data_IF_780628200217
#
_entry.id   IF_780628200217
#
_cell.length_a   1.000
_cell.length_b   1.000
_cell.length_c   1.000
_cell.angle_alpha   90.00
_cell.angle_beta   90.00
_cell.angle_gamma   90.00
#
_symmetry.space_group_name_H-M   'P 1'
#
loop_
_entity.id
_entity.type
_entity.pdbx_description
1 polymer ?
#
# COMPACT_ATOMS: atom_id res chain seq x y z
N UNK A 1 20.09 -0.41 19.75
CA UNK A 1 19.29 -0.55 20.38
C UNK A 1 18.45 -0.40 22.33
N UNK A 2 17.46 -0.04 22.15
CA UNK A 2 17.08 0.34 23.40
C UNK A 2 17.34 -1.23 24.58
N UNK A 3 18.61 -0.91 25.57
CA UNK A 3 18.06 -2.06 26.47
C UNK A 3 17.14 -2.65 27.25
N UNK A 4 17.56 -3.69 28.15
CA UNK A 4 15.73 -3.94 28.25
C UNK A 4 15.27 -2.80 30.06
N UNK A 5 16.13 -2.38 30.39
CA UNK A 5 15.49 -1.28 31.15
C UNK A 5 15.04 -0.13 31.02
N UNK A 6 15.98 -0.07 29.87
CA UNK A 6 15.20 1.14 29.12
C UNK A 6 14.43 1.22 28.39
N UNK A 7 14.04 -0.04 28.04
CA UNK A 7 12.89 0.05 27.21
C UNK A 7 11.60 -0.48 27.97
N UNK A 8 11.48 -1.04 29.58
CA UNK A 8 10.77 -0.82 30.53
C UNK A 8 10.20 0.56 30.52
N UNK A 9 10.79 1.42 31.04
CA UNK A 9 10.71 3.23 30.81
C UNK A 9 10.19 3.35 30.01
N UNK A 10 10.29 3.05 28.69
CA UNK A 10 9.66 3.83 27.23
C UNK A 10 8.24 3.09 26.97
N UNK A 11 8.26 1.96 27.69
CA UNK A 11 6.78 1.24 27.85
C UNK A 11 5.51 2.21 28.45
N UNK A 12 6.04 2.80 29.32
CA UNK A 12 5.09 3.74 29.93
C UNK A 12 5.13 4.98 29.08
N UNK A 13 5.65 5.70 28.00
CA UNK A 13 5.56 6.93 27.29
C UNK A 13 4.25 6.67 26.21
N UNK A 14 3.68 7.87 26.46
CA UNK A 14 2.47 7.63 25.40
C UNK A 14 2.74 8.41 23.84
N UNK A 15 3.05 7.63 23.32
CA UNK A 15 3.26 8.83 22.02
C UNK A 15 3.11 8.02 20.72
N UNK A 16 3.63 8.47 19.75
CA UNK A 16 3.67 7.40 17.65
C UNK A 16 4.33 5.99 18.09
N UNK A 17 5.74 6.26 18.94
CA UNK A 17 6.12 4.50 18.92
C UNK A 17 5.83 3.82 19.89
N UNK A 18 4.80 4.00 20.06
CA UNK A 18 4.07 2.88 21.81
C UNK A 18 3.81 1.44 21.53
N UNK A 19 2.95 1.25 20.16
CA UNK A 19 3.21 -0.11 19.46
C UNK A 19 4.02 -0.52 19.27
N UNK A 20 5.25 -0.19 18.34
CA UNK A 20 6.77 -0.77 18.21
C UNK A 20 7.14 -0.70 19.27
N UNK A 21 7.49 0.04 20.69
CA UNK A 21 8.23 -0.91 21.84
C UNK A 21 7.23 -1.99 21.91
N UNK A 22 5.91 -2.13 22.22
CA UNK A 22 5.35 -3.30 22.72
C UNK A 22 5.65 -4.25 21.54
N UNK A 23 5.75 -4.24 20.80
CA UNK A 23 5.88 -5.28 19.50
C UNK A 23 7.52 -5.99 20.00
N UNK A 24 8.47 -5.04 20.31
CA UNK A 24 10.03 -4.72 20.86
C UNK A 24 10.14 -5.66 22.06
N UNK A 25 9.11 -5.32 23.22
CA UNK A 25 9.14 -5.90 24.53
C UNK A 25 8.88 -7.78 24.34
N UNK A 26 7.34 -7.73 23.32
CA UNK A 26 7.42 -8.95 23.01
C UNK A 26 8.48 -10.14 22.46
N UNK A 27 8.79 -9.77 21.41
CA UNK A 27 10.15 -10.31 20.44
C UNK A 27 11.51 -10.38 21.65
N UNK A 28 12.01 -9.58 22.94
CA UNK A 28 12.73 -10.24 23.91
C UNK A 28 11.81 -10.70 25.29
N UNK A 29 10.83 -11.41 24.95
CA UNK A 29 10.25 -12.33 26.02
C UNK A 29 9.73 -11.16 27.19
N UNK A 30 9.15 -10.36 27.07
CA UNK A 30 8.39 -9.61 28.15
C UNK A 30 7.01 -10.45 27.91
N UNK A 31 6.79 -10.34 29.26
CA UNK A 31 5.34 -11.14 29.76
C UNK A 31 3.95 -10.20 29.85
N UNK A 32 2.72 -10.72 29.67
CA UNK A 32 1.97 -9.62 29.32
C UNK A 32 1.55 -8.81 30.16
N UNK A 33 1.40 -9.17 31.75
CA UNK A 33 1.21 -8.93 33.04
C UNK A 33 2.48 -7.42 33.02
N UNK A 34 3.27 -7.57 32.92
CA UNK A 34 4.38 -6.34 33.22
C UNK A 34 3.93 -5.30 31.44
N UNK A 35 4.22 -5.61 30.78
CA UNK A 35 3.77 -4.88 29.51
C UNK A 35 2.14 -4.17 29.68
N UNK A 36 1.42 -4.75 30.53
CA UNK A 36 -0.18 -4.10 30.28
C UNK A 36 0.17 -3.33 31.80
N UNK A 37 0.69 -3.34 32.86
CA UNK A 37 1.29 -2.65 33.87
C UNK A 37 1.73 -1.18 33.32
N UNK A 38 2.79 -1.54 32.68
CA UNK A 38 3.57 -0.35 31.98
C UNK A 38 2.48 0.37 31.57
N UNK A 39 1.92 -0.11 30.27
CA UNK A 39 1.03 0.46 29.23
C UNK A 39 -0.48 0.97 30.09
N UNK A 40 -1.07 0.01 30.21
CA UNK A 40 -2.23 0.04 30.67
C UNK A 40 -2.91 -0.39 29.62
N UNK A 41 -2.63 -0.65 28.76
CA UNK A 41 -3.38 -1.70 26.86
C UNK A 41 -4.03 -2.91 27.58
N UNK A 42 -4.78 -2.75 27.20
CA UNK A 42 -5.65 -4.36 27.67
C UNK A 42 -4.63 -5.30 26.90
N UNK A 43 -4.75 -6.72 27.83
CA UNK A 43 -3.69 -8.46 27.53
C UNK A 43 -4.44 -8.53 26.10
N UNK A 44 -5.88 -8.14 25.37
CA UNK A 44 -6.34 -8.53 24.39
C UNK A 44 -5.33 -8.03 23.32
N UNK A 45 -5.37 -6.81 23.03
CA UNK A 45 -4.71 -5.67 22.34
C UNK A 45 -3.07 -6.65 22.05
N UNK A 46 -2.34 -6.73 23.42
CA UNK A 46 -1.01 -7.40 23.48
C UNK A 46 -0.99 -8.70 22.73
N UNK A 47 -2.12 -9.46 23.24
CA UNK A 47 -2.22 -11.03 22.31
C UNK A 47 -2.00 -10.85 20.90
N UNK A 48 -2.74 -9.95 20.54
CA UNK A 48 -2.88 -9.72 18.68
C UNK A 48 -1.89 -9.26 18.32
N UNK A 49 -0.90 -8.43 18.80
CA UNK A 49 0.40 -7.62 18.96
C UNK A 49 1.20 -9.58 18.67
N UNK A 50 1.78 -10.37 19.52
CA UNK A 50 1.80 -11.18 20.45
C UNK A 50 1.83 -12.35 19.20
N UNK A 51 0.70 -12.46 18.29
CA UNK A 51 0.80 -13.60 17.21
C UNK A 51 1.20 -13.12 16.11
N UNK A 52 1.35 -11.88 15.74
CA UNK A 52 2.28 -11.24 14.80
C UNK A 52 3.72 -11.34 14.80
N UNK A 53 4.39 -11.81 16.10
CA UNK A 53 5.80 -11.40 16.65
C UNK A 53 5.58 -12.81 16.96
N UNK A 54 4.85 -13.85 16.80
CA UNK A 54 5.23 -15.07 16.63
C UNK A 54 5.09 -15.56 15.29
N UNK A 55 4.64 -14.79 14.48
CA UNK A 55 4.64 -15.72 13.02
C UNK A 55 6.19 -14.83 12.77
N UNK A 56 6.49 -13.66 12.96
CA UNK A 56 8.05 -13.07 12.59
C UNK A 56 9.10 -14.74 12.96
N UNK A 57 8.73 -14.88 14.46
CA UNK A 57 9.60 -15.93 14.69
C UNK A 57 9.67 -16.98 13.74
N UNK A 58 8.55 -17.40 13.61
CA UNK A 58 8.07 -18.48 12.70
C UNK A 58 9.02 -18.51 11.42
N UNK A 59 8.48 -17.27 10.52
CA UNK A 59 9.50 -17.50 9.48
C UNK A 59 11.12 -17.53 9.72
N UNK A 60 11.39 -16.83 10.86
CA UNK A 60 13.34 -16.18 10.99
C UNK A 60 14.11 -18.04 11.69
N UNK A 61 13.07 -18.96 12.09
CA UNK A 61 13.28 -20.12 12.39
C UNK A 61 13.44 -21.35 11.75
N UNK A 62 11.98 -21.26 11.12
CA UNK A 62 11.18 -22.71 10.23
C UNK A 62 11.73 -22.60 8.83
N UNK A 63 11.57 -23.77 8.10
CA UNK A 63 12.20 -23.56 6.86
C UNK A 63 10.67 -23.09 6.15
N UNK A 64 10.69 -22.22 4.98
CA UNK A 64 9.83 -21.13 4.08
C UNK A 64 8.99 -22.69 3.47
N UNK A 65 8.05 -22.95 4.20
CA UNK A 65 7.27 -24.13 2.69
C UNK A 65 5.91 -23.05 2.56
N UNK A 66 5.03 -23.66 1.22
CA UNK A 66 3.89 -22.81 1.02
C UNK A 66 2.81 -22.63 2.07
N UNK A 67 2.51 -23.39 2.86
CA UNK A 67 1.85 -23.64 3.93
C UNK A 67 2.29 -22.35 5.43
N UNK A 68 3.17 -22.11 5.35
CA UNK A 68 3.96 -20.93 5.96
C UNK A 68 3.89 -19.74 5.70
N UNK A 69 4.22 -19.86 3.89
CA UNK A 69 4.08 -18.48 3.83
C UNK A 69 2.12 -18.23 2.62
N UNK A 70 1.88 -19.04 2.98
CA UNK A 70 0.42 -19.10 3.00
C UNK A 70 -0.38 -18.06 4.43
N UNK A 71 -0.02 -18.82 5.07
CA UNK A 71 -0.86 -18.11 6.49
C UNK A 71 0.03 -16.36 6.96
N UNK A 72 1.70 -16.99 6.28
CA UNK A 72 2.17 -15.31 6.75
C UNK A 72 1.17 -14.17 5.73
N UNK A 73 1.03 -14.66 4.64
CA UNK A 73 -0.11 -13.58 3.75
C UNK A 73 -1.04 -13.58 4.32
N UNK A 74 -1.81 -14.74 5.14
CA UNK A 74 -3.14 -14.52 5.54
C UNK A 74 -3.14 -13.11 6.38
N UNK A 75 -1.94 -13.11 7.21
CA UNK A 75 -1.42 -12.30 8.34
C UNK A 75 -1.21 -10.46 8.29
N UNK A 76 -1.21 -10.72 6.17
CA UNK A 76 -0.83 -9.56 5.67
C UNK A 76 0.96 -9.20 5.96
N UNK A 77 1.57 -10.15 5.62
CA UNK A 77 3.22 -9.78 5.71
C UNK A 77 3.44 -9.49 4.07
N UNK A 78 4.25 -8.41 4.15
CA UNK A 78 4.44 -7.90 2.57
C UNK A 78 5.60 -9.18 2.52
N UNK A 79 5.75 -9.16 0.90
CA UNK A 79 6.73 -10.07 0.22
C UNK A 79 8.17 -9.79 0.78
N UNK A 80 7.90 -8.05 1.14
CA UNK A 80 9.69 -7.72 1.18
C UNK A 80 9.84 -8.07 2.65
N UNK A 81 9.03 -8.17 3.58
CA UNK A 81 9.13 -8.52 4.99
C UNK A 81 9.61 -10.00 5.05
N UNK A 82 8.29 -10.61 4.23
CA UNK A 82 8.98 -12.45 4.68
C UNK A 82 10.43 -12.33 3.91
N UNK A 83 10.78 -11.78 2.90
CA UNK A 83 11.81 -12.04 1.86
C UNK A 83 13.25 -11.66 3.22
N UNK A 84 13.08 -10.53 4.30
CA UNK A 84 14.23 -10.31 4.89
C UNK A 84 13.89 -11.15 6.14
N UNK A 85 12.60 -11.69 6.64
CA UNK A 85 12.77 -12.16 7.72
C UNK A 85 13.95 -14.14 7.31
N UNK A 86 13.52 -14.47 6.04
CA UNK A 86 13.47 -16.04 5.76
C UNK A 86 15.02 -15.77 4.86
N UNK A 87 15.84 -14.32 4.49
CA UNK A 87 17.06 -14.35 4.12
C UNK A 87 16.87 -14.49 2.71
N UNK A 88 15.89 -14.03 2.11
CA UNK A 88 15.35 -14.54 0.58
C UNK A 88 15.39 -12.83 -0.07
N UNK A 89 14.97 -12.83 -1.30
CA UNK A 89 14.56 -11.03 -1.92
C UNK A 89 13.44 -11.50 -2.08
N UNK A 90 12.63 -10.36 -2.13
CA UNK A 90 11.15 -9.94 -2.52
C UNK A 90 10.67 -10.52 -3.40
N UNK A 91 11.22 -10.77 -4.49
CA UNK A 91 11.21 -11.39 -5.83
C UNK A 91 11.26 -12.80 -6.19
N UNK A 92 12.06 -13.50 -5.11
CA UNK A 92 11.99 -14.81 -4.58
C UNK A 92 10.52 -14.89 -3.87
N UNK A 93 10.48 -14.33 -2.84
CA UNK A 93 8.86 -14.50 -2.21
C UNK A 93 7.37 -14.73 -3.34
N UNK A 94 7.87 -13.54 -3.95
CA UNK A 94 6.92 -13.14 -5.13
C UNK A 94 6.50 -14.35 -5.83
N UNK A 95 7.56 -14.98 -6.90
CA UNK A 95 7.42 -16.13 -7.11
C UNK A 95 7.11 -17.50 -7.07
N UNK A 96 7.61 -17.49 -5.57
CA UNK A 96 7.06 -18.96 -4.78
C UNK A 96 5.64 -18.91 -4.57
N UNK A 97 5.55 -17.41 -4.07
CA UNK A 97 3.78 -17.46 -3.73
C UNK A 97 2.84 -17.53 -5.16
N UNK A 98 3.32 -16.89 -6.48
CA UNK A 98 2.56 -17.33 -7.31
C UNK A 98 2.66 -18.26 -8.04
N UNK A 99 3.82 -19.46 -7.95
CA UNK A 99 3.90 -20.49 -8.09
C UNK A 99 2.90 -21.50 -7.98
N UNK A 100 2.57 -21.56 -6.49
CA UNK A 100 1.87 -22.10 -5.44
C UNK A 100 0.23 -21.29 -5.11
N UNK A 101 -0.05 -20.57 -6.11
CA UNK A 101 -1.28 -20.12 -6.65
C UNK A 101 -1.95 -19.27 -5.10
N UNK A 102 -1.01 -18.78 -4.31
CA UNK A 102 -0.65 -17.76 -3.01
C UNK A 102 -0.95 -16.39 -3.59
N UNK A 103 -2.54 -15.73 -4.21
CA UNK A 103 -2.43 -14.84 -4.47
C UNK A 103 -3.58 -13.90 -3.99
N UNK A 104 -3.95 -12.63 -4.18
CA UNK A 104 -4.70 -12.15 -3.65
C UNK A 104 -6.33 -12.26 -4.08
N UNK A 105 -7.20 -12.57 -3.15
CA UNK A 105 -8.71 -12.16 -3.86
C UNK A 105 -9.29 -10.90 -3.08
N UNK A 106 -10.30 -10.23 -3.60
CA UNK A 106 -10.71 -9.15 -3.06
C UNK A 106 -12.65 -9.37 -2.71
N UNK A 107 -12.49 -8.64 -1.39
CA UNK A 107 -13.54 -9.22 -0.68
C UNK A 107 -14.89 -7.95 -1.09
N UNK A 108 -15.55 -7.63 -0.97
CA UNK A 108 -17.02 -6.40 -1.04
C UNK A 108 -17.01 -5.95 0.44
N UNK A 109 -17.01 -4.61 0.74
CA UNK A 109 -17.23 -3.97 1.92
C UNK A 109 -18.82 -4.18 1.92
N UNK A 110 -19.45 -5.16 2.70
CA UNK A 110 -20.35 -4.96 3.49
C UNK A 110 -21.21 -4.00 4.18
N UNK A 111 -21.71 -3.22 3.02
CA UNK A 111 -22.08 -2.02 4.11
C UNK A 111 -23.46 -2.02 4.55
N UNK A 112 -23.91 -3.35 4.68
CA UNK A 112 -25.57 -3.79 4.85
C UNK A 112 -25.61 -4.41 6.56
N UNK A 113 -24.24 -4.80 7.15
CA UNK A 113 -24.58 -5.14 8.48
C UNK A 113 -24.80 -6.42 7.88
N UNK A 114 -24.81 -7.44 6.62
CA UNK A 114 -25.66 -8.94 6.38
C UNK A 114 -27.24 -9.02 6.55
N UNK A 115 -27.74 -7.87 6.77
CA UNK A 115 -29.12 -7.41 6.27
C UNK A 115 -29.50 -7.58 5.33
N UNK A 116 -28.97 -7.39 4.03
CA UNK A 116 -29.20 -6.86 2.63
C UNK A 116 -27.81 -7.14 1.78
N UNK A 117 -28.24 -7.98 0.64
CA UNK A 117 -26.87 -7.82 -0.05
C UNK A 117 -26.13 -6.28 -0.65
N UNK A 118 -24.86 -6.42 0.06
CA UNK A 118 -24.19 -4.95 -0.26
C UNK A 118 -23.99 -5.04 -1.93
N UNK A 119 -24.31 -4.24 -2.30
CA UNK A 119 -24.11 -4.03 -3.70
C UNK A 119 -23.07 -2.32 -3.82
N UNK A 120 -21.98 -2.37 -3.31
CA UNK A 120 -21.40 -1.61 -2.80
C UNK A 120 -20.17 -1.75 -3.80
N UNK A 121 -19.10 -0.50 -4.46
CA UNK A 121 -18.23 -0.57 -5.63
C UNK A 121 -16.88 -0.92 -4.54
N UNK A 122 -16.77 -1.03 -3.29
CA UNK A 122 -15.89 -1.34 -2.50
C UNK A 122 -15.40 -2.65 -2.04
N UNK A 123 -13.99 -2.75 -2.55
CA UNK A 123 -13.25 -4.07 -1.77
C UNK A 123 -12.01 -3.98 -1.27
N UNK A 124 -11.39 -4.70 -0.85
CA UNK A 124 -10.35 -5.14 0.36
C UNK A 124 -9.76 -6.49 -0.08
N UNK A 125 -8.21 -6.72 -0.06
CA UNK A 125 -7.26 -7.62 0.03
C UNK A 125 -8.03 -8.94 0.74
N UNK A 126 -7.64 -10.22 0.52
CA UNK A 126 -7.31 -11.50 1.63
C UNK A 126 -6.51 -12.35 0.76
N UNK A 127 -5.93 -12.90 1.11
CA UNK A 127 -5.47 -14.55 0.64
C UNK A 127 -6.37 -15.16 1.24
N UNK A 128 -7.59 -15.64 0.49
CA UNK A 128 -8.51 -16.77 0.44
C UNK A 128 -8.90 -17.57 -0.80
N UNK A 129 -10.03 -18.36 -0.79
CA UNK A 129 -10.18 -18.84 -2.07
C UNK A 129 -11.18 -18.22 -2.80
N UNK A 130 -12.09 -17.02 -2.70
CA UNK A 130 -13.28 -16.45 -3.18
C UNK A 130 -12.87 -15.57 -3.43
N UNK A 131 -13.05 -14.50 -4.72
CA UNK A 131 -12.63 -13.38 -5.36
C UNK A 131 -14.31 -12.83 -5.65
N UNK A 132 -14.97 -11.59 -5.06
CA UNK A 132 -16.01 -11.07 -5.34
C UNK A 132 -15.62 -10.01 -5.93
N UNK A 133 -14.48 -9.70 -6.68
CA UNK A 133 -14.38 -8.42 -7.66
C UNK A 133 -14.57 -9.07 -8.75
N UNK A 134 -15.67 -9.09 -9.21
CA UNK A 134 -16.64 -9.66 -11.17
C UNK A 134 -16.58 -8.27 -11.58
N UNK A 135 -15.88 -9.75 -12.75
CA UNK A 135 -15.51 -8.98 -14.19
C UNK A 135 -16.88 -8.37 -14.95
N UNK A 136 -16.65 -7.48 -14.92
CA UNK A 136 -17.73 -6.36 -15.00
C UNK A 136 -18.61 -6.17 -16.34
N UNK A 137 -17.79 -6.13 -17.76
CA UNK A 137 -17.47 -5.34 -18.69
C UNK A 137 -16.46 -5.64 -19.74
N UNK A 138 -17.06 -5.51 -21.28
CA UNK A 138 -15.22 -5.48 -22.02
C UNK A 138 -15.30 -4.18 -22.10
N UNK A 139 -15.30 -3.09 -21.27
CA UNK A 139 -14.87 -1.62 -21.56
C UNK A 139 -13.37 -1.82 -21.19
N UNK A 140 -12.86 -0.61 -21.78
CA UNK A 140 -11.35 -0.69 -21.74
C UNK A 140 -11.48 -0.14 -20.38
N UNK A 141 -10.35 -0.16 -19.14
CA UNK A 141 -9.77 -0.06 -18.10
C UNK A 141 -9.17 1.03 -17.70
N UNK A 142 -9.29 1.90 -16.77
CA UNK A 142 -8.15 3.16 -16.21
C UNK A 142 -8.27 2.67 -14.97
N UNK A 143 -6.71 3.14 -14.42
CA UNK A 143 -6.54 2.45 -12.96
C UNK A 143 -6.07 3.74 -12.74
N UNK A 144 -7.20 4.91 -11.40
CA UNK A 144 -6.35 6.16 -10.81
C UNK A 144 -5.92 5.50 -9.85
N UNK A 145 -4.87 5.98 -9.28
CA UNK A 145 -4.24 6.17 -8.07
C UNK A 145 -4.25 7.66 -6.72
N UNK A 146 -4.79 6.78 -6.13
CA UNK A 146 -5.22 7.52 -5.34
C UNK A 146 -3.91 8.55 -4.74
N UNK A 147 -4.10 9.19 -3.29
CA UNK A 147 -2.76 10.41 -2.85
C UNK A 147 -2.57 9.54 -1.21
N UNK A 148 -3.16 8.85 -0.91
CA UNK A 148 -3.75 8.47 0.54
C UNK A 148 -4.03 9.26 1.77
N UNK A 149 -3.55 8.45 2.41
CA UNK A 149 -3.31 9.80 3.44
C UNK A 149 -2.87 10.88 3.45
N UNK A 150 -3.28 12.32 3.38
CA UNK A 150 -3.03 13.52 3.15
C UNK A 150 -3.31 14.81 3.82
N UNK A 151 -2.39 15.66 3.90
CA UNK A 151 -2.41 16.77 5.24
C UNK A 151 -3.78 17.56 5.12
N UNK A 152 -4.11 18.43 6.06
CA UNK A 152 -5.47 19.15 6.19
C UNK A 152 -4.80 19.99 4.67
N UNK A 153 -5.61 20.96 3.77
CA UNK A 153 -5.38 21.55 2.72
C UNK A 153 -5.02 20.83 1.91
N UNK A 154 -4.68 19.83 1.36
CA UNK A 154 -4.06 19.14 0.54
C UNK A 154 -5.40 18.71 -0.56
N UNK A 155 -6.35 18.17 -0.03
CA UNK A 155 -7.46 17.65 -0.48
C UNK A 155 -8.14 18.39 -1.97
N UNK A 156 -7.79 19.57 -1.92
CA UNK A 156 -8.17 20.48 -3.41
C UNK A 156 -7.21 20.00 -4.56
N UNK A 157 -6.00 20.05 -4.09
CA UNK A 157 -4.86 19.29 -5.56
C UNK A 157 -5.52 17.90 -5.61
N UNK A 158 -4.71 16.66 -3.97
CA UNK A 158 -5.09 15.63 -4.74
C UNK A 158 -6.69 14.99 -5.01
N UNK A 159 -7.41 15.09 -4.24
CA UNK A 159 -8.50 14.46 -4.10
C UNK A 159 -9.37 14.87 -5.21
N UNK A 160 -9.49 16.25 -5.41
CA UNK A 160 -10.61 16.87 -6.20
C UNK A 160 -10.35 16.61 -7.41
N UNK A 161 -8.68 17.01 -8.21
CA UNK A 161 -8.30 16.41 -9.49
C UNK A 161 -8.29 14.60 -9.24
N UNK A 162 -8.29 13.79 -8.84
CA UNK A 162 -8.67 12.46 -9.12
C UNK A 162 -10.11 12.04 -8.92
N UNK A 163 -11.15 12.93 -8.20
CA UNK A 163 -12.23 12.79 -8.76
C UNK A 163 -12.53 13.29 -10.47
N UNK A 164 -12.14 14.61 -11.04
CA UNK A 164 -12.69 14.79 -12.06
C UNK A 164 -11.88 14.15 -12.83
N UNK A 165 -10.18 13.28 -12.52
CA UNK A 165 -9.91 12.69 -14.00
C UNK A 165 -11.06 11.40 -14.00
N UNK A 166 -11.20 11.22 -12.79
CA UNK A 166 -12.17 9.62 -13.02
C UNK A 166 -13.74 9.88 -13.52
N UNK A 167 -14.01 10.97 -13.64
CA UNK A 167 -15.33 11.14 -14.11
C UNK A 167 -15.37 11.44 -15.58
N UNK A 168 -14.22 12.30 -16.52
CA UNK A 168 -13.69 12.58 -17.31
C UNK A 168 -13.67 10.92 -18.14
N UNK A 169 -12.64 10.23 -17.73
CA UNK A 169 -12.94 8.83 -18.54
C UNK A 169 -13.95 8.14 -18.11
N UNK A 170 -15.14 7.68 -17.18
CA UNK A 170 -16.04 7.33 -17.09
C UNK A 170 -16.86 7.81 -18.01
N UNK A 171 -17.02 9.42 -18.80
CA UNK A 171 -17.93 10.05 -19.38
C UNK A 171 -17.84 9.37 -21.18
N UNK A 172 -15.90 8.93 -20.96
CA UNK A 172 -15.46 8.81 -22.07
C UNK A 172 -15.56 7.05 -22.33
N UNK A 173 -16.50 6.59 -21.79
CA UNK A 173 -16.72 5.00 -21.70
C UNK A 173 -15.92 3.89 -21.29
N UNK A 174 -14.99 5.12 -20.65
CA UNK A 174 -13.92 3.86 -19.65
C UNK A 174 -14.39 2.97 -18.04
N UNK A 175 -13.99 1.70 -18.01
CA UNK A 175 -14.26 1.37 -16.56
C UNK A 175 -13.17 1.80 -15.64
N UNK A 176 -13.60 3.05 -14.74
CA UNK A 176 -13.03 3.83 -13.98
C UNK A 176 -12.92 2.75 -12.14
N UNK A 177 -11.49 2.91 -12.18
CA UNK A 177 -10.79 1.65 -10.70
C UNK A 177 -9.98 3.05 -10.07
N UNK A 178 -10.66 3.37 -8.48
CA UNK A 178 -9.90 4.08 -7.89
C UNK A 178 -8.79 2.82 -7.15
N UNK A 179 -7.26 3.24 -6.69
CA UNK A 179 -7.06 3.04 -5.81
C UNK A 179 -6.44 3.46 -4.58
N UNK A 180 -6.93 3.49 -3.12
CA UNK A 180 -6.73 4.64 -2.37
C UNK A 180 -6.59 3.62 -1.14
N UNK A 181 -6.05 4.01 0.12
CA UNK A 181 -5.94 3.69 1.37
C UNK A 181 -6.59 4.59 2.30
N UNK A 182 -7.18 5.62 2.17
CA UNK A 182 -7.84 6.66 2.42
C UNK A 182 -9.20 6.76 2.18
N UNK A 183 -10.05 5.99 3.51
CA UNK A 183 -11.53 5.86 3.15
C UNK A 183 -12.64 6.89 3.40
N UNK A 184 -11.69 8.03 3.99
CA UNK A 184 -12.44 9.87 4.58
C UNK A 184 -12.13 10.78 3.61
N UNK A 185 -12.41 10.60 2.16
CA UNK A 185 -11.74 11.61 1.15
C UNK A 185 -12.97 11.39 0.15
N UNK A 186 -13.62 12.46 -0.66
CA UNK A 186 -13.99 12.29 -1.92
C UNK A 186 -14.38 11.49 -3.01
N UNK A 187 -12.70 11.11 -3.13
CA UNK A 187 -12.60 10.24 -4.61
C UNK A 187 -12.97 8.87 -3.94
N UNK A 188 -13.09 8.37 -2.41
CA UNK A 188 -13.66 7.34 -2.51
C UNK A 188 -14.93 7.06 -2.07
N UNK A 189 -15.82 7.84 -2.38
CA UNK A 189 -17.31 8.10 -2.28
C UNK A 189 -17.68 6.85 -3.34
N UNK A 190 -18.58 6.08 -3.20
CA UNK A 190 -19.36 4.78 -3.76
C UNK A 190 -19.98 5.38 -4.78
N UNK A 191 -20.06 6.69 -5.64
CA UNK A 191 -20.81 7.36 -6.39
C UNK A 191 -19.45 7.91 -7.79
N UNK A 192 -18.07 7.76 -7.24
CA UNK A 192 -16.97 8.24 -8.07
C UNK A 192 -16.35 7.40 -9.26
N UNK A 193 -16.26 6.28 -8.86
CA UNK A 193 -15.60 5.24 -9.81
C UNK A 193 -16.53 3.77 -9.65
N UNK A 194 -16.32 3.20 -10.35
CA UNK A 194 -17.15 1.54 -11.41
C UNK A 194 -16.45 1.01 -10.14
N UNK A 195 -15.35 0.81 -9.54
CA UNK A 195 -14.84 0.26 -8.63
C UNK A 195 -13.19 0.71 -7.87
N UNK A 196 -13.65 0.57 -6.28
CA UNK A 196 -12.80 1.09 -5.20
C UNK A 196 -11.84 0.02 -4.78
N UNK A 197 -10.86 -0.18 -4.91
CA UNK A 197 -9.67 -1.02 -4.01
C UNK A 197 -9.42 -0.18 -3.11
N UNK A 198 -9.73 -0.72 -1.53
CA UNK A 198 -8.95 -0.04 -0.42
C UNK A 198 -7.55 -1.07 0.12
N UNK A 199 -6.67 -0.40 -0.69
CA UNK A 199 -6.18 -1.08 -0.51
C UNK A 199 -4.42 -0.08 -0.28
N UNK A 200 -3.30 -0.73 0.63
CA UNK A 200 -2.01 0.06 0.41
C UNK A 200 -1.52 0.38 -0.67
N UNK A 201 -1.04 2.04 -1.01
CA UNK A 201 -0.07 2.56 -2.44
C UNK A 201 0.91 1.63 -2.21
N UNK A 202 1.40 0.08 -2.40
CA UNK A 202 2.92 -0.13 -2.60
C UNK A 202 2.51 -0.62 -4.10
N UNK A 203 3.90 -1.41 -4.29
CA UNK A 203 4.06 -2.07 -5.68
C UNK A 203 3.34 -3.41 -5.73
N UNK A 204 3.56 -3.86 -4.37
CA UNK A 204 2.82 -5.60 -4.12
C UNK A 204 1.31 -5.07 -4.13
N UNK A 205 0.78 -4.15 -3.80
CA UNK A 205 -0.68 -4.34 -3.88
C UNK A 205 -1.31 -4.09 -5.00
N UNK A 206 -0.60 -2.77 -5.44
CA UNK A 206 -1.00 -2.53 -6.67
C UNK A 206 -1.15 -3.84 -7.69
N UNK A 207 0.33 -4.01 -7.93
CA UNK A 207 0.70 -5.64 -8.49
C UNK A 207 -0.91 -6.48 -8.58
N UNK A 208 -1.26 -7.04 -7.56
CA UNK A 208 -2.44 -7.79 -7.58
C UNK A 208 -3.10 -7.49 -7.96
N UNK A 209 -3.58 -5.72 -7.78
CA UNK A 209 -4.62 -5.48 -8.53
C UNK A 209 -4.82 -5.12 -10.14
N UNK A 210 -3.25 -4.88 -10.56
CA UNK A 210 -3.17 -4.93 -12.05
C UNK A 210 -3.35 -6.36 -12.74
N UNK A 211 -2.81 -7.26 -11.66
CA UNK A 211 -2.93 -8.67 -12.25
C UNK A 211 -4.48 -8.75 -12.40
N UNK A 212 -5.32 -8.79 -11.44
CA UNK A 212 -6.92 -9.38 -11.25
C UNK A 212 -7.76 -8.32 -12.51
N UNK A 213 -7.02 -6.52 -12.48
CA UNK A 213 -8.01 -5.52 -13.28
C UNK A 213 -7.28 -5.69 -14.83
N UNK A 214 -6.46 -6.18 -14.82
CA UNK A 214 -5.60 -6.14 -16.66
C UNK A 214 -5.91 -4.51 -17.04
N UNK A 215 -5.75 -3.48 -16.11
CA UNK A 215 -5.82 -1.87 -16.81
C UNK A 215 -5.73 -1.28 -18.08
N UNK A 216 -5.96 -0.68 -18.42
CA UNK A 216 -5.34 -0.38 -20.34
C UNK A 216 -4.47 0.90 -20.11
N UNK A 217 -4.23 1.47 -19.02
CA UNK A 217 -3.21 2.72 -18.85
C UNK A 217 -3.63 2.85 -17.18
N UNK A 218 -2.25 3.41 -17.02
CA UNK A 218 -3.07 4.08 -15.02
C UNK A 218 -2.66 5.41 -15.15
N UNK A 219 -3.40 6.31 -14.35
CA UNK A 219 -2.73 7.85 -14.09
C UNK A 219 -2.30 7.94 -12.72
N UNK A 220 -1.00 8.75 -12.45
CA UNK A 220 -0.59 8.89 -10.88
C UNK A 220 0.01 9.97 -10.74
N UNK A 221 -0.70 10.76 -11.63
CA UNK A 221 -0.33 12.68 -11.30
C UNK A 221 -1.18 13.30 -9.92
N UNK A 222 -2.40 12.35 -10.02
CA UNK A 222 -2.75 12.82 -8.93
C UNK A 222 -3.07 12.62 -7.65
N UNK A 223 -2.26 11.59 -7.33
CA UNK A 223 -2.02 11.00 -6.12
C UNK A 223 -1.02 11.46 -5.37
N UNK A 224 0.16 12.52 -5.71
CA UNK A 224 0.92 13.19 -5.30
C UNK A 224 2.28 12.10 -5.14
N UNK A 225 3.09 12.35 -4.38
CA UNK A 225 4.17 12.17 -4.24
C UNK A 225 4.12 10.03 -3.71
N UNK A 226 2.73 9.51 -3.22
CA UNK A 226 2.83 8.62 -2.89
C UNK A 226 2.37 7.69 -4.38
N UNK A 227 1.64 8.11 -5.37
CA UNK A 227 1.37 7.42 -6.40
C UNK A 227 2.44 7.55 -7.68
N UNK A 228 2.73 8.90 -7.14
CA UNK A 228 4.46 9.24 -8.18
C UNK A 228 5.07 7.84 -8.13
N UNK A 229 5.16 7.66 -7.36
CA UNK A 229 6.59 6.57 -6.80
C UNK A 229 6.16 5.35 -7.30
N UNK A 230 5.10 4.84 -7.57
CA UNK A 230 4.91 4.07 -8.33
C UNK A 230 4.89 4.07 -9.83
N UNK A 231 5.05 4.81 -10.47
CA UNK A 231 5.00 5.08 -11.66
C UNK A 231 6.15 4.27 -12.69
N UNK A 232 7.58 3.29 -12.00
CA UNK A 232 8.52 2.46 -12.12
C UNK A 232 8.03 1.71 -12.44
N UNK A 233 7.08 1.21 -10.98
CA UNK A 233 6.57 -0.10 -10.62
C UNK A 233 5.66 -0.45 -11.76
N UNK A 234 4.94 0.51 -11.73
CA UNK A 234 3.94 0.38 -13.10
C UNK A 234 3.86 0.04 -14.60
N UNK A 235 5.11 0.68 -15.08
CA UNK A 235 5.75 0.46 -16.09
C UNK A 235 6.28 -0.79 -16.21
N UNK A 236 6.76 -1.17 -15.07
CA UNK A 236 7.17 -2.63 -14.97
C UNK A 236 6.21 -4.28 -14.96
N UNK A 237 5.10 -3.32 -14.65
CA UNK A 237 4.24 -4.25 -14.90
C UNK A 237 3.39 -4.48 -16.20
N UNK A 238 3.74 -3.45 -17.29
CA UNK A 238 3.65 -3.49 -17.84
C UNK A 238 2.26 -2.65 -18.67
N UNK A 239 2.17 -1.39 -17.42
CA UNK A 239 0.77 -0.75 -17.69
C UNK A 239 0.89 0.94 -18.21
N UNK A 240 0.28 1.16 -19.13
CA UNK A 240 0.93 2.03 -19.65
C UNK A 240 0.64 3.59 -18.77
N UNK A 241 2.14 4.50 -18.97
CA UNK A 241 1.36 5.27 -17.91
C UNK A 241 0.29 6.67 -18.68
N UNK A 242 -0.61 7.06 -18.17
CA UNK A 242 -1.66 7.91 -18.93
C UNK A 242 -1.71 9.29 -18.57
N UNK A 243 -0.96 10.39 -19.62
CA UNK A 243 -0.40 11.62 -19.43
C UNK A 243 0.73 11.90 -19.59
N UNK A 244 1.46 12.62 -18.67
CA UNK A 244 3.11 12.53 -17.99
C UNK A 244 3.76 11.16 -18.13
N UNK A 245 4.62 11.12 -19.21
CA UNK A 245 5.35 9.88 -19.34
C UNK A 245 6.39 9.28 -18.20
N UNK A 246 6.62 8.27 -17.84
CA UNK A 246 7.23 7.87 -16.62
C UNK A 246 8.73 8.67 -16.72
N UNK A 247 9.40 8.23 -17.76
CA UNK A 247 10.55 8.96 -18.00
C UNK A 247 10.70 10.42 -17.81
N UNK A 248 9.28 11.54 -18.20
CA UNK A 248 9.54 13.03 -17.74
C UNK A 248 9.27 13.05 -16.40
N UNK A 249 8.27 12.25 -15.73
CA UNK A 249 7.88 12.55 -13.80
C UNK A 249 9.56 12.07 -13.73
N UNK A 250 10.16 11.01 -14.30
CA UNK A 250 11.69 11.17 -13.52
C UNK A 250 12.09 11.55 -13.37
N UNK A 251 12.36 12.42 -14.43
CA UNK A 251 13.25 13.94 -14.99
C UNK A 251 13.06 14.78 -14.03
N UNK A 252 11.40 15.43 -13.82
CA UNK A 252 10.83 16.91 -13.39
C UNK A 252 11.21 16.20 -11.25
N UNK A 253 11.91 15.01 -11.04
CA UNK A 253 11.78 14.40 -9.71
C UNK A 253 12.99 14.66 -9.47
N UNK A 254 13.97 14.23 -9.96
CA UNK A 254 15.72 14.45 -9.79
C UNK A 254 15.80 16.00 -9.99
N UNK A 255 16.35 16.04 -9.03
CA UNK A 255 16.87 17.72 -8.93
C UNK A 255 18.07 17.85 -10.02
N UNK A 256 18.88 16.99 -10.64
CA UNK A 256 19.82 16.87 -11.55
C UNK A 256 19.46 17.15 -12.94
N UNK A 257 18.15 16.36 -13.17
CA UNK A 257 17.95 16.24 -14.61
C UNK A 257 17.30 16.80 -14.83
N UNK A 258 16.31 17.93 -13.58
CA UNK A 258 15.83 19.00 -13.97
C UNK A 258 16.15 20.35 -14.25
N UNK A 259 17.85 20.49 -13.13
CA UNK A 259 18.16 21.18 -13.58
C UNK A 259 18.80 21.27 -15.26
N UNK A 260 19.17 20.10 -15.88
CA UNK A 260 19.66 20.18 -17.39
C UNK A 260 18.76 20.53 -18.36
N UNK A 261 17.00 20.32 -18.04
CA UNK A 261 16.16 20.23 -18.67
C UNK A 261 15.92 21.90 -18.64
N UNK A 262 16.19 22.44 -17.73
CA UNK A 262 16.03 24.27 -17.58
C UNK A 262 17.11 24.71 -17.90
N UNK A 263 18.32 24.36 -18.18
CA UNK A 263 19.66 24.74 -19.23
C UNK A 263 19.22 24.69 -20.68
N UNK A 264 18.38 23.33 -20.68
CA UNK A 264 18.29 23.13 -22.29
C UNK A 264 16.98 24.05 -22.86
N UNK A 265 16.57 24.13 -21.98
CA UNK A 265 15.37 25.27 -22.24
C UNK A 265 15.55 26.60 -21.90
N UNK A 266 16.51 27.14 -21.72
CA UNK A 266 16.97 28.30 -21.43
C UNK A 266 16.03 29.21 -20.18
N UNK A 267 15.61 28.68 -19.46
CA UNK A 267 15.17 28.64 -18.26
C UNK A 267 15.96 29.33 -17.31
N UNK A 268 15.69 30.37 -16.12
CA UNK A 268 16.72 30.84 -15.58
C UNK A 268 16.31 30.33 -14.21
N UNK A 269 17.45 29.62 -13.58
CA UNK A 269 17.28 28.68 -12.25
C UNK A 269 18.26 29.73 -11.24
N UNK A 270 18.04 29.45 -10.14
CA UNK A 270 19.45 29.57 -9.20
C UNK A 270 20.49 28.86 -9.36
N UNK A 271 21.53 29.39 -8.94
CA UNK A 271 22.84 28.50 -8.72
C UNK A 271 22.96 28.04 -7.70
N UNK A 272 23.20 26.37 -8.33
CA UNK A 272 23.49 25.91 -7.05
C UNK A 272 24.13 24.38 -7.79
N UNK A 273 24.31 23.31 -7.30
CA UNK A 273 24.63 22.12 -7.31
C UNK A 273 23.92 21.12 -6.26
N UNK A 274 24.00 19.70 -6.82
CA UNK A 274 23.91 18.27 -6.07
C UNK A 274 25.12 17.87 -5.50
N UNK A 275 24.91 17.71 -4.05
CA UNK A 275 25.89 17.04 -3.05
C UNK A 275 25.07 15.58 -3.03
N UNK A 276 25.84 14.44 -2.72
CA UNK A 276 25.33 12.79 -2.35
C UNK A 276 25.76 13.05 -1.54
N UNK A 277 27.28 13.06 -0.66
CA UNK A 277 28.19 12.89 0.74
C UNK A 277 28.55 14.32 1.30
N UNK A 278 28.69 14.31 2.41
CA UNK A 278 29.28 15.81 3.40
C UNK A 278 30.99 15.38 3.19
#
# INVERSE_FOLDING_TARGET
>A
GLNREELTEQLSIVDDMRIWRIADALRRGFDYDTIHERTMIDPWFIDKIAILVEMEQSLQTSELTPELLKEAKRMEFPDAVIGRLTGRTEREIHDMRHANGIVAAYKMVDTCAAEFAAETPYYYSVFGSENEAAKTNDRKKVLVLGSGPIRIGQGIEFDFCSVHCTWAFSREGYETIIVNNNPETVSTDFDIADKLYFEPLTPEDVESIVDLEQPDGAVVQFGGQTAIKLTESLMNMGVPILGTSAENVDKAEDRELFDQILEECGIPRPSGGTVYTA
#
